data_IF_209617273055
#
_entry.id   IF_209617273055
#
_cell.length_a   1.000
_cell.length_b   1.000
_cell.length_c   1.000
_cell.angle_alpha   90.00
_cell.angle_beta   90.00
_cell.angle_gamma   90.00
#
_symmetry.space_group_name_H-M   'P 1'
#
loop_
_entity.id
_entity.type
_entity.pdbx_description
1 polymer ?
#
# COMPACT_ATOMS: atom_id res chain seq x y z
N UNK A 1 1.34 38.39 -6.83
CA UNK A 1 0.51 38.16 -7.59
C UNK A 1 0.87 36.80 -7.60
N UNK A 2 1.86 36.01 -7.24
CA UNK A 2 2.59 34.98 -7.58
C UNK A 2 2.54 33.77 -6.06
N UNK A 3 2.26 34.74 -5.01
CA UNK A 3 2.76 34.02 -3.47
C UNK A 3 1.60 32.56 -3.09
N UNK A 4 0.06 32.79 -3.74
CA UNK A 4 -0.48 32.05 -3.72
C UNK A 4 -0.34 30.87 -4.41
N UNK A 5 0.40 30.97 -5.57
CA UNK A 5 0.24 29.58 -6.31
C UNK A 5 1.36 29.01 -5.37
N UNK A 6 2.71 29.52 -4.88
CA UNK A 6 3.43 28.68 -4.71
C UNK A 6 2.99 28.22 -3.09
N UNK A 7 1.88 29.04 -2.10
CA UNK A 7 1.40 27.93 -1.17
C UNK A 7 0.46 26.96 -1.58
N UNK A 8 -0.61 26.73 -2.75
CA UNK A 8 -1.19 26.06 -2.99
C UNK A 8 -0.81 24.98 -4.04
N UNK A 9 0.83 24.74 -4.85
CA UNK A 9 1.68 23.89 -4.60
C UNK A 9 2.15 23.11 -4.00
N UNK A 10 2.91 23.71 -2.61
CA UNK A 10 3.63 23.40 -2.15
C UNK A 10 2.57 22.72 -1.11
N UNK A 11 1.49 22.94 -1.05
CA UNK A 11 0.54 21.95 -0.25
C UNK A 11 0.06 20.80 -0.86
N UNK A 12 -0.65 21.10 -2.18
CA UNK A 12 -0.35 19.30 -3.00
C UNK A 12 0.56 18.53 -3.49
N UNK A 13 1.99 19.10 -3.01
CA UNK A 13 2.96 18.08 -3.29
C UNK A 13 3.55 18.04 -1.40
N UNK A 14 3.35 18.12 -0.65
CA UNK A 14 3.21 17.93 0.60
C UNK A 14 2.30 17.02 1.01
N UNK A 15 0.92 17.04 0.39
CA UNK A 15 -0.38 15.69 0.30
C UNK A 15 0.51 14.62 -0.59
N UNK A 16 0.58 15.05 -1.62
CA UNK A 16 1.46 13.72 -2.57
C UNK A 16 2.33 12.75 -1.89
N UNK A 17 2.98 13.78 -1.34
CA UNK A 17 4.33 13.20 -0.11
C UNK A 17 3.97 12.05 0.94
N UNK A 18 3.23 12.54 1.74
CA UNK A 18 2.54 12.28 2.64
C UNK A 18 1.48 10.81 2.45
N UNK A 19 0.90 11.01 0.99
CA UNK A 19 -0.07 9.99 0.68
C UNK A 19 1.07 9.03 0.15
N UNK A 20 1.89 9.12 -0.74
CA UNK A 20 3.52 7.91 -0.99
C UNK A 20 3.50 7.53 0.42
N UNK A 21 4.05 8.29 1.20
CA UNK A 21 4.90 7.71 2.59
C UNK A 21 3.88 6.39 3.11
N UNK A 22 2.46 6.97 3.64
CA UNK A 22 1.29 6.49 4.22
C UNK A 22 1.04 5.08 3.42
N UNK A 23 1.21 5.02 1.76
CA UNK A 23 1.22 3.42 1.12
C UNK A 23 2.68 3.14 1.31
N UNK A 24 3.64 3.56 1.20
CA UNK A 24 4.91 2.52 1.42
C UNK A 24 4.97 2.35 2.90
N UNK A 25 4.70 2.84 4.07
CA UNK A 25 4.35 2.27 5.31
C UNK A 25 3.62 0.93 5.86
N UNK A 26 2.20 1.41 4.92
CA UNK A 26 1.39 -0.08 4.62
C UNK A 26 1.60 -0.87 4.06
N UNK A 27 2.27 -0.84 3.17
CA UNK A 27 3.37 -1.77 1.99
C UNK A 27 3.99 -2.88 2.79
N UNK A 28 4.84 -1.96 3.75
CA UNK A 28 5.86 -2.18 4.54
C UNK A 28 5.12 -3.64 5.18
N UNK A 29 4.32 -2.69 6.03
CA UNK A 29 3.65 -3.40 7.48
C UNK A 29 3.25 -5.02 7.09
N UNK A 30 2.10 -4.75 5.94
CA UNK A 30 1.58 -5.63 5.27
C UNK A 30 2.37 -6.55 4.48
N UNK A 31 3.98 -6.73 4.41
CA UNK A 31 4.77 -7.84 3.53
C UNK A 31 5.38 -8.58 4.72
N UNK A 32 5.60 -7.45 6.57
CA UNK A 32 6.39 -8.03 7.60
C UNK A 32 4.80 -9.01 7.80
N UNK A 33 3.81 -8.82 7.61
CA UNK A 33 2.82 -9.79 8.61
C UNK A 33 2.45 -10.83 7.57
N UNK A 34 2.37 -10.52 6.17
CA UNK A 34 1.89 -11.52 5.47
C UNK A 34 3.40 -12.56 4.87
N UNK A 35 4.30 -11.87 5.27
CA UNK A 35 5.64 -12.74 4.99
C UNK A 35 6.02 -13.56 6.48
N UNK A 36 5.51 -13.10 7.26
CA UNK A 36 5.26 -13.90 8.55
C UNK A 36 4.50 -15.09 8.48
N UNK A 37 3.49 -15.13 8.01
CA UNK A 37 2.25 -16.03 7.80
C UNK A 37 2.85 -17.12 6.74
N UNK A 38 3.35 -16.81 5.76
CA UNK A 38 3.69 -17.35 4.33
C UNK A 38 5.13 -18.38 5.23
N UNK A 39 6.35 -17.96 5.95
CA UNK A 39 7.03 -18.20 6.12
C UNK A 39 6.85 -19.69 7.04
N UNK A 40 5.61 -19.18 7.96
CA UNK A 40 5.02 -20.26 9.11
C UNK A 40 4.25 -21.71 8.11
N UNK A 41 3.42 -21.10 7.65
CA UNK A 41 3.04 -21.75 6.23
C UNK A 41 3.58 -22.64 5.71
N UNK A 42 4.79 -22.56 4.76
CA UNK A 42 5.77 -23.29 4.53
C UNK A 42 7.02 -23.96 5.35
N UNK A 43 6.94 -23.23 6.48
CA UNK A 43 7.94 -23.95 7.91
C UNK A 43 7.60 -25.64 8.01
N UNK A 44 5.86 -25.20 8.19
CA UNK A 44 5.24 -26.25 8.87
C UNK A 44 4.72 -27.36 7.48
N UNK A 45 4.62 -26.99 6.62
CA UNK A 45 3.82 -27.49 5.29
C UNK A 45 5.67 -28.55 5.13
N UNK A 46 6.18 -28.13 5.28
CA UNK A 46 8.18 -28.98 5.05
C UNK A 46 8.34 -29.87 5.53
N UNK A 47 8.00 -29.64 7.25
CA UNK A 47 8.19 -30.50 8.21
C UNK A 47 7.37 -31.31 8.38
N UNK A 48 6.10 -31.30 7.49
CA UNK A 48 5.45 -32.65 7.87
C UNK A 48 5.87 -33.28 6.46
N UNK A 49 6.11 -32.82 5.45
CA UNK A 49 6.34 -33.45 4.43
C UNK A 49 6.96 -34.45 4.62
N UNK A 50 8.02 -34.82 5.88
CA UNK A 50 9.40 -35.81 6.02
C UNK A 50 8.27 -37.13 6.48
N UNK A 51 6.47 -36.84 6.74
CA UNK A 51 5.71 -37.72 7.16
C UNK A 51 4.31 -37.59 6.06
N UNK A 52 5.08 -37.82 4.84
CA UNK A 52 4.02 -37.31 3.69
C UNK A 52 3.17 -36.31 3.97
N UNK A 53 2.77 -36.50 5.04
CA UNK A 53 1.16 -35.32 5.08
C UNK A 53 1.64 -34.61 4.71
N UNK A 54 2.83 -33.55 5.16
CA UNK A 54 3.21 -32.18 4.45
C UNK A 54 3.07 -31.70 3.00
N UNK A 55 3.02 -33.32 2.23
CA UNK A 55 2.91 -33.29 0.48
C UNK A 55 1.20 -32.62 0.39
N UNK A 56 0.27 -33.29 1.11
CA UNK A 56 -1.22 -32.58 0.84
C UNK A 56 -1.18 -31.01 1.17
N UNK A 57 -0.72 -30.76 2.23
CA UNK A 57 -0.29 -29.08 2.54
C UNK A 57 -0.06 -28.08 1.34
N UNK A 58 1.28 -28.79 0.64
CA UNK A 58 1.69 -27.93 -0.44
C UNK A 58 0.32 -27.22 -1.09
N UNK A 59 -0.60 -27.71 -1.94
CA UNK A 59 -1.61 -26.57 -2.88
C UNK A 59 -2.18 -25.81 -1.81
N UNK A 60 -2.78 -26.06 -0.45
CA UNK A 60 -2.58 -24.79 0.49
C UNK A 60 -2.01 -23.99 0.71
N UNK A 61 -0.31 -24.03 0.84
CA UNK A 61 0.56 -23.45 1.33
C UNK A 61 0.66 -22.61 -0.58
N UNK A 62 0.57 -22.97 -1.49
CA UNK A 62 0.69 -22.26 -2.91
C UNK A 62 -0.39 -21.43 -2.90
N UNK A 63 -1.57 -21.54 -2.65
CA UNK A 63 -2.43 -21.09 -2.78
C UNK A 63 -2.88 -19.91 -1.58
N UNK A 64 -2.07 -20.10 -0.60
CA UNK A 64 -2.04 -18.73 0.35
C UNK A 64 -0.76 -17.85 -0.21
N UNK A 65 0.00 -18.50 -0.76
CA UNK A 65 1.32 -17.40 -1.38
C UNK A 65 0.96 -16.83 -2.36
N UNK A 66 -0.23 -17.52 -3.74
CA UNK A 66 -1.07 -16.80 -4.39
C UNK A 66 -1.79 -15.04 -4.07
N UNK A 67 -2.64 -15.71 -2.87
CA UNK A 67 -3.08 -14.61 -2.56
C UNK A 67 -2.36 -13.60 -1.64
N UNK A 68 -1.68 -14.14 -0.81
CA UNK A 68 -0.84 -13.29 -0.52
C UNK A 68 -0.09 -12.37 -1.17
N UNK A 69 0.75 -12.59 -2.36
CA UNK A 69 1.21 -12.57 -3.16
C UNK A 69 0.07 -11.00 -4.34
N UNK A 70 -0.81 -11.80 -4.16
CA UNK A 70 -2.26 -10.46 -4.89
C UNK A 70 -2.20 -9.66 -4.03
N UNK A 71 -2.74 -9.92 -2.95
CA UNK A 71 -2.99 -8.57 -1.85
C UNK A 71 -2.03 -8.08 -1.68
N UNK A 72 -0.63 -7.80 -1.55
CA UNK A 72 0.75 -7.26 -1.49
C UNK A 72 0.51 -6.11 -2.50
N UNK A 73 0.47 -6.63 -3.39
CA UNK A 73 0.87 -6.07 -4.88
C UNK A 73 -0.09 -5.43 -5.21
N UNK A 74 -1.99 -5.36 -4.32
CA UNK A 74 -3.02 -4.63 -4.43
C UNK A 74 -2.86 -3.22 -4.04
N UNK A 75 -1.76 -2.80 -2.95
CA UNK A 75 -1.90 -1.99 -2.44
C UNK A 75 -1.05 -0.96 -2.79
N UNK A 76 0.57 -1.45 -3.24
CA UNK A 76 0.79 -0.31 -3.78
C UNK A 76 0.30 0.29 -5.09
N UNK A 77 -0.21 -0.59 -6.09
CA UNK A 77 -0.66 -0.59 -7.48
C UNK A 77 -1.82 0.55 -7.25
N UNK A 78 -3.14 0.49 -6.21
CA UNK A 78 -3.87 0.93 -5.87
C UNK A 78 -3.44 2.34 -5.47
N UNK A 79 -2.36 2.23 -4.63
CA UNK A 79 -1.68 3.70 -3.92
C UNK A 79 -1.41 4.38 -5.41
N UNK A 80 -0.13 4.10 -6.47
CA UNK A 80 -0.11 4.55 -7.45
C UNK A 80 -1.64 4.94 -8.13
N UNK A 81 -2.48 4.47 -8.44
CA UNK A 81 -3.92 4.60 -9.32
C UNK A 81 -4.65 6.08 -8.35
N UNK A 82 -4.18 6.00 -7.71
CA UNK A 82 -5.20 7.20 -6.28
C UNK A 82 -4.39 8.41 -6.61
N UNK A 83 -3.24 7.86 -6.48
CA UNK A 83 -1.79 8.98 -6.69
C UNK A 83 -2.04 9.82 -7.88
N UNK A 84 -2.34 8.69 -9.31
CA UNK A 84 -2.61 9.75 -10.32
C UNK A 84 -3.51 10.29 -10.61
N UNK A 85 -4.60 9.74 -10.07
CA UNK A 85 -5.94 10.24 -10.12
C UNK A 85 -6.00 11.53 -9.63
N UNK A 86 -5.44 11.81 -8.19
CA UNK A 86 -5.58 13.24 -7.44
C UNK A 86 -4.99 14.23 -7.87
N UNK A 87 -3.26 13.68 -8.97
CA UNK A 87 -2.52 14.35 -9.37
C UNK A 87 -3.21 15.32 -10.95
N UNK A 88 -4.13 13.82 -11.97
CA UNK A 88 -4.78 14.66 -12.86
C UNK A 88 -6.25 15.67 -12.20
N UNK A 89 -6.79 15.78 -11.46
CA UNK A 89 -7.56 16.20 -10.98
C UNK A 89 -7.41 17.59 -10.39
N UNK A 90 -6.27 17.84 -9.66
CA UNK A 90 -5.34 19.06 -9.48
C UNK A 90 -4.95 19.69 -10.52
N UNK A 91 -4.32 18.71 -11.68
CA UNK A 91 -3.74 19.56 -13.24
C UNK A 91 -5.23 20.16 -13.92
N UNK A 92 -6.18 19.89 -13.41
CA UNK A 92 -7.57 20.07 -14.57
C UNK A 92 -8.22 21.68 -13.45
N UNK A 93 -7.15 21.61 -12.42
CA UNK A 93 -7.95 23.01 -11.71
C UNK A 93 -8.63 22.62 -10.66
N UNK A 94 -9.53 21.49 -10.36
CA UNK A 94 -10.02 21.22 -9.31
C UNK A 94 -8.87 21.04 -7.44
N UNK A 95 -9.75 21.30 -6.69
CA UNK A 95 -9.15 21.16 -5.59
C UNK A 95 -9.33 19.92 -4.55
N UNK A 96 -8.47 18.73 -5.68
CA UNK A 96 -8.33 17.91 -5.20
C UNK A 96 -7.60 17.45 -3.80
N UNK A 97 -8.51 17.05 -2.62
CA UNK A 97 -8.15 16.75 -1.05
C UNK A 97 -8.37 15.09 -0.92
N UNK A 98 -7.17 14.74 -0.80
CA UNK A 98 -7.01 12.99 0.01
C UNK A 98 -7.82 13.06 0.95
N UNK A 99 -9.26 12.07 1.41
CA UNK A 99 -9.95 12.25 2.76
C UNK A 99 -9.09 11.93 3.87
N UNK A 100 -9.34 12.53 4.78
CA UNK A 100 -8.69 12.45 6.09
C UNK A 100 -6.83 13.19 5.86
N UNK A 101 -6.23 13.10 5.10
CA UNK A 101 -4.66 13.83 4.65
C UNK A 101 -5.06 14.88 4.85
N UNK A 102 -6.08 15.54 3.53
CA UNK A 102 -6.28 17.02 3.80
C UNK A 102 -6.57 17.84 4.86
N UNK A 103 -7.25 17.70 5.58
CA UNK A 103 -7.79 17.76 7.00
C UNK A 103 -6.59 17.95 8.02
N UNK A 104 -5.64 16.90 8.01
CA UNK A 104 -4.70 16.55 9.11
C UNK A 104 -3.69 17.81 8.64
N UNK A 105 -3.53 18.09 7.53
CA UNK A 105 -2.26 18.68 6.65
C UNK A 105 -2.52 20.35 7.09
N UNK A 106 -4.28 20.53 6.66
CA UNK A 106 -4.67 22.00 6.95
C UNK A 106 -4.90 22.29 8.84
N UNK A 107 -5.10 21.41 9.38
CA UNK A 107 -4.47 21.70 10.70
C UNK A 107 -3.24 21.99 11.16
N UNK A 108 -1.73 21.55 10.51
CA UNK A 108 -0.74 22.27 10.83
C UNK A 108 -0.14 23.33 10.21
N UNK A 109 -0.68 23.79 8.93
CA UNK A 109 0.05 24.48 8.06
C UNK A 109 -0.90 26.21 8.79
#
# INVERSE_FOLDING_TARGET
MYRDRSAYIAFHALQATVFQLAVLALSLAATVIVGAVLVLAWVITGLLSLVLVGVLLIPVAIILSVIGGLLLGAIPLAGLGYGLFGAWEVYHGADFRYPWLADWLESRL
#
